data_IF_627583290453
#
_entry.id   IF_627583290453
#
_cell.length_a   1.000
_cell.length_b   1.000
_cell.length_c   1.000
_cell.angle_alpha   90.00
_cell.angle_beta   90.00
_cell.angle_gamma   90.00
#
_symmetry.space_group_name_H-M   'P 1'
#
loop_
_entity.id
_entity.type
_entity.pdbx_description
1 polymer ?
#
# COMPACT_ATOMS: atom_id res chain seq x y z
N UNK A 1 -0.48 9.90 0.75
CA UNK A 1 -1.00 8.81 -0.13
C UNK A 1 -2.02 8.00 0.64
N UNK A 2 -2.91 7.02 0.24
CA UNK A 2 -3.71 6.09 0.58
C UNK A 2 -3.58 4.53 0.52
N UNK A 3 -3.43 4.14 1.69
CA UNK A 3 -3.42 2.30 0.99
C UNK A 3 -4.88 2.07 1.07
N UNK A 4 -5.16 1.42 -0.01
CA UNK A 4 -6.13 1.02 0.11
C UNK A 4 -5.75 -0.64 0.13
N UNK A 5 -6.10 -1.30 1.36
CA UNK A 5 -6.15 -2.96 1.36
C UNK A 5 -7.24 -3.72 1.25
N UNK A 6 -6.89 -4.25 0.34
CA UNK A 6 -8.25 -5.34 0.00
C UNK A 6 -8.03 -6.96 0.56
N UNK A 7 -9.03 -7.35 1.01
CA UNK A 7 -8.79 -9.18 0.75
C UNK A 7 -9.61 -9.37 -0.11
N UNK A 8 -9.00 -10.37 -1.28
CA UNK A 8 -9.26 -11.08 -2.90
C UNK A 8 -10.32 -12.23 -2.31
N UNK A 9 -11.32 -12.55 -3.07
CA UNK A 9 -11.62 -14.17 -2.81
C UNK A 9 -11.50 -14.94 -4.21
N UNK A 10 -11.33 -16.01 -4.08
CA UNK A 10 -12.06 -16.89 -5.67
C UNK A 10 -12.17 -18.56 -5.19
N UNK A 11 -13.18 -18.09 -5.32
CA UNK A 11 -14.01 -19.90 -5.93
C UNK A 11 -13.39 -20.66 -6.21
N UNK A 12 -12.61 -21.80 -5.55
CA UNK A 12 -12.23 -22.87 -6.35
C UNK A 12 -12.58 -24.05 -5.92
N UNK A 13 -12.64 -25.37 -6.72
CA UNK A 13 -13.00 -26.39 -6.47
C UNK A 13 -12.96 -27.25 -4.81
N UNK A 14 -11.80 -26.82 -4.11
CA UNK A 14 -11.23 -27.03 -3.06
C UNK A 14 -11.90 -25.94 -2.08
N UNK A 15 -12.51 -25.13 -2.20
CA UNK A 15 -13.66 -23.90 -1.24
C UNK A 15 -12.89 -22.62 -1.67
N UNK A 16 -13.43 -21.29 -0.92
CA UNK A 16 -13.02 -20.33 -1.04
C UNK A 16 -11.38 -19.84 -0.42
N UNK A 17 -10.65 -19.27 -1.54
CA UNK A 17 -9.59 -18.51 -1.60
C UNK A 17 -9.43 -17.41 -1.16
N UNK A 18 -8.34 -17.63 -0.16
CA UNK A 18 -8.37 -15.15 0.54
C UNK A 18 -7.08 -15.58 -0.21
N UNK A 19 -6.98 -13.76 -0.28
CA UNK A 19 -5.20 -13.53 -1.19
C UNK A 19 -5.28 -11.83 -0.48
N UNK A 20 -4.40 -11.66 0.58
CA UNK A 20 -4.42 -9.73 0.51
C UNK A 20 -3.96 -9.23 -0.59
N UNK A 21 -4.41 -8.22 -0.78
CA UNK A 21 -3.66 -7.22 -1.50
C UNK A 21 -3.86 -5.66 -1.71
N UNK A 22 -3.09 -4.73 -1.43
CA UNK A 22 -2.33 -3.78 -1.52
C UNK A 22 -2.18 -2.55 -2.65
N UNK A 23 -3.26 -1.67 -3.11
CA UNK A 23 -3.17 -0.79 -3.68
C UNK A 23 -2.79 0.68 -3.13
N UNK A 24 -1.71 1.15 -3.82
CA UNK A 24 -1.50 2.66 -3.40
C UNK A 24 -2.04 3.62 -4.45
N UNK A 25 -2.95 4.40 -4.16
CA UNK A 25 -4.30 5.57 -4.60
C UNK A 25 -4.06 6.82 -4.23
N UNK A 26 -4.41 7.74 -4.66
CA UNK A 26 -4.16 9.53 -4.09
C UNK A 26 -5.60 9.48 -3.80
N UNK A 27 -6.31 9.10 -4.26
CA UNK A 27 -7.91 9.30 -3.69
C UNK A 27 -9.06 8.00 -3.38
N UNK A 28 -9.47 7.72 -2.68
CA UNK A 28 -10.56 6.78 -3.11
C UNK A 28 -11.70 7.68 -3.29
N UNK A 29 -12.21 6.98 -4.33
CA UNK A 29 -13.49 7.10 -5.21
C UNK A 29 -14.36 6.35 -5.59
N UNK A 30 -15.91 6.28 -6.33
CA UNK A 30 -16.68 5.11 -6.50
C UNK A 30 -15.84 4.83 -7.76
N UNK A 31 -15.07 5.87 -8.53
CA UNK A 31 -14.44 5.74 -10.02
C UNK A 31 -12.98 4.62 -10.10
N UNK A 32 -12.16 5.30 -8.77
CA UNK A 32 -10.87 4.41 -8.33
C UNK A 32 -11.30 3.22 -7.88
N UNK A 33 -12.40 3.42 -7.24
CA UNK A 33 -12.16 1.66 -6.31
C UNK A 33 -13.14 0.93 -7.60
N UNK A 34 -14.38 1.23 -8.30
CA UNK A 34 -14.51 0.39 -9.44
C UNK A 34 -13.57 0.18 -10.46
N UNK A 35 -12.30 0.94 -10.51
CA UNK A 35 -11.44 0.18 -11.75
C UNK A 35 -10.56 -0.39 -10.76
N UNK A 36 -10.42 -0.46 -9.80
CA UNK A 36 -9.25 -1.73 -8.90
C UNK A 36 -10.27 -2.77 -8.58
N UNK A 37 -11.76 -2.78 -8.64
CA UNK A 37 -12.46 -4.08 -8.60
C UNK A 37 -12.49 -4.62 -9.87
N UNK A 38 -12.73 -3.56 -11.44
CA UNK A 38 -12.55 -4.13 -12.58
C UNK A 38 -11.03 -5.26 -12.65
N UNK A 39 -9.60 -4.69 -12.28
CA UNK A 39 -8.90 -5.08 -12.50
C UNK A 39 -8.84 -6.42 -11.89
N UNK A 40 -9.22 -6.42 -10.18
CA UNK A 40 -9.55 -7.74 -9.51
C UNK A 40 -10.09 -8.67 -10.48
N UNK A 41 -10.73 -8.37 -10.90
CA UNK A 41 -12.28 -9.48 -11.10
C UNK A 41 -11.64 -10.33 -12.95
N UNK A 42 -10.56 -9.37 -13.51
CA UNK A 42 -9.79 -9.95 -14.95
C UNK A 42 -9.44 -10.93 -14.24
N UNK A 43 -8.82 -10.40 -13.15
CA UNK A 43 -7.36 -11.85 -12.60
C UNK A 43 -8.48 -12.69 -11.86
N UNK A 44 -9.63 -13.00 -12.08
CA UNK A 44 -10.68 -14.18 -11.44
C UNK A 44 -10.49 -13.84 -9.86
N UNK A 45 -10.39 -12.48 -9.81
CA UNK A 45 -10.79 -12.49 -7.93
C UNK A 45 -11.92 -11.26 -7.73
N UNK A 46 -12.70 -11.86 -6.64
CA UNK A 46 -13.76 -10.87 -5.80
C UNK A 46 -13.24 -10.51 -5.00
N UNK A 47 -13.60 -8.67 -4.50
CA UNK A 47 -13.74 -8.61 -3.41
C UNK A 47 -14.25 -9.25 -2.53
N UNK A 48 -13.45 -9.47 -1.46
CA UNK A 48 -14.57 -9.87 -0.37
C UNK A 48 -14.53 -8.90 1.12
N UNK A 49 -13.37 -8.10 1.25
CA UNK A 49 -13.20 -6.91 2.30
C UNK A 49 -12.07 -5.68 1.81
N UNK A 50 -12.68 -4.85 2.78
CA UNK A 50 -11.42 -3.68 2.15
C UNK A 50 -11.45 -2.68 3.22
N UNK A 51 -10.22 -2.56 3.30
CA UNK A 51 -10.17 -1.13 4.09
C UNK A 51 -8.87 0.35 4.04
N UNK A 52 -9.41 1.26 4.25
CA UNK A 52 -8.16 2.30 3.36
C UNK A 52 -7.80 3.00 5.11
N UNK A 53 -6.30 2.85 4.65
CA UNK A 53 -5.60 3.64 5.88
C UNK A 53 -4.98 5.29 4.99
N UNK A 54 -4.28 6.09 5.39
CA UNK A 54 -3.97 6.97 5.20
C UNK A 54 -2.10 6.35 5.25
N UNK A 55 -1.03 6.10 4.05
CA UNK A 55 0.44 6.01 4.35
C UNK A 55 1.39 7.72 4.96
N UNK A 56 1.59 7.41 6.15
CA UNK A 56 2.57 8.62 6.84
C UNK A 56 3.50 8.29 5.87
N UNK A 57 4.44 9.30 6.08
CA UNK A 57 5.81 9.28 5.59
C UNK A 57 7.16 8.81 5.97
N UNK A 58 6.26 8.22 7.29
CA UNK A 58 7.35 6.71 7.61
C UNK A 58 7.17 5.60 7.17
N UNK A 59 5.84 5.23 6.76
CA UNK A 59 5.70 3.93 5.87
C UNK A 59 6.32 4.29 4.40
N UNK A 60 6.25 5.03 4.04
CA UNK A 60 7.15 5.53 2.47
C UNK A 60 8.38 5.19 2.63
N UNK A 61 9.44 5.87 3.98
CA UNK A 61 10.69 6.01 3.84
C UNK A 61 11.14 4.36 4.30
N UNK A 62 10.45 3.38 5.01
CA UNK A 62 10.64 2.04 5.34
C UNK A 62 10.59 1.58 4.01
N UNK A 63 9.42 1.60 3.39
CA UNK A 63 9.41 0.79 2.11
C UNK A 63 10.54 1.31 0.80
N UNK A 64 10.91 2.55 1.20
CA UNK A 64 11.71 3.42 0.05
C UNK A 64 12.81 2.30 0.84
N UNK A 65 13.76 2.43 1.48
CA UNK A 65 14.78 1.49 2.34
C UNK A 65 14.93 0.42 1.97
N UNK A 66 14.24 -0.19 1.95
CA UNK A 66 13.41 -1.61 1.58
C UNK A 66 14.03 -1.79 -0.17
N UNK A 67 13.57 -1.04 -0.97
CA UNK A 67 13.69 -1.03 -2.31
C UNK A 67 15.30 -0.58 -3.00
N UNK A 68 15.47 0.30 -1.46
CA UNK A 68 16.76 1.07 -2.16
C UNK A 68 16.75 2.49 -2.35
N UNK A 69 16.04 3.07 -2.35
CA UNK A 69 15.71 4.27 -3.10
C UNK A 69 15.34 5.72 -2.46
N UNK A 70 16.80 6.15 -1.68
CA UNK A 70 16.83 7.10 -1.11
C UNK A 70 15.79 7.97 -1.48
N UNK A 71 15.17 8.87 -2.74
CA UNK A 71 14.67 9.61 -2.55
C UNK A 71 13.44 10.13 -1.82
N UNK A 72 13.87 11.07 -0.56
CA UNK A 72 12.70 11.49 -0.19
C UNK A 72 11.74 12.29 -1.05
N UNK A 73 10.96 12.73 -0.68
CA UNK A 73 9.90 13.41 -1.54
C UNK A 73 9.50 15.02 -1.15
N UNK A 74 9.74 14.69 0.28
CA UNK A 74 9.08 16.11 1.03
C UNK A 74 10.16 17.04 0.99
N UNK A 75 10.10 18.01 1.09
CA UNK A 75 11.64 19.47 1.32
C UNK A 75 11.77 19.38 2.76
N UNK A 76 12.82 19.67 3.47
CA UNK A 76 13.68 19.43 4.17
C UNK A 76 13.01 20.47 5.41
N UNK A 77 12.39 21.42 4.91
CA UNK A 77 11.66 21.97 6.43
C UNK A 77 10.17 22.05 6.68
N UNK A 78 9.37 20.63 5.96
CA UNK A 78 8.52 19.77 6.63
C UNK A 78 8.81 18.81 7.26
N UNK A 79 7.73 18.75 7.93
CA UNK A 79 8.20 17.35 9.51
C UNK A 79 7.89 16.00 8.41
N UNK A 80 6.86 15.71 7.69
CA UNK A 80 7.18 14.69 6.58
C UNK A 80 8.59 14.60 6.06
N UNK A 81 9.39 15.45 6.05
CA UNK A 81 11.12 15.33 5.71
C UNK A 81 11.52 14.11 6.66
N UNK A 82 10.98 14.69 8.01
CA UNK A 82 12.27 13.60 9.14
C UNK A 82 11.30 12.82 8.92
N UNK A 83 10.15 12.96 9.47
CA UNK A 83 9.73 11.59 9.41
C UNK A 83 9.53 10.36 8.68
N UNK A 84 9.94 10.66 7.24
CA UNK A 84 9.94 9.47 6.21
C UNK A 84 12.03 9.26 6.30
N UNK A 85 12.45 10.45 6.55
CA UNK A 85 13.89 9.58 7.14
C UNK A 85 13.94 8.61 8.36
N UNK A 86 12.77 9.14 9.45
CA UNK A 86 12.97 8.06 10.32
C UNK A 86 12.35 6.74 10.22
N UNK A 87 11.56 6.34 8.88
CA UNK A 87 11.47 5.50 8.51
C UNK A 87 12.46 4.67 7.54
N UNK A 88 13.03 5.00 6.54
CA UNK A 88 14.43 4.94 6.32
C UNK A 88 15.03 4.18 7.33
N UNK A 89 15.88 4.89 8.21
CA UNK A 89 16.46 4.73 9.08
C UNK A 89 15.70 3.45 10.02
N UNK A 90 14.99 3.08 10.44
CA UNK A 90 14.51 2.41 10.95
C UNK A 90 14.63 0.98 10.37
N UNK A 91 14.57 1.22 9.17
CA UNK A 91 14.31 -0.35 7.82
C UNK A 91 15.70 -0.61 8.35
N UNK A 92 16.87 0.05 8.34
CA UNK A 92 18.18 -0.12 8.00
C UNK A 92 19.08 -0.56 9.48
N UNK A 93 18.17 0.10 10.39
CA UNK A 93 18.84 -0.61 11.36
C UNK A 93 18.20 -1.61 11.84
N UNK A 94 16.97 -2.28 11.33
CA UNK A 94 16.38 -3.59 11.61
C UNK A 94 16.49 -4.53 10.65
N UNK A 95 17.43 -4.27 9.40
CA UNK A 95 18.24 -5.11 8.77
C UNK A 95 19.62 -5.15 8.47
N UNK A 96 20.30 -4.64 9.47
CA UNK A 96 21.81 -4.55 9.40
C UNK A 96 22.12 -5.66 10.33
#
# INVERSE_FOLDING_TARGET
MIKLSLELKRTEASGPVYRPHTDLVDKVSGESFEAVKAKCEVDGWSIHSWSVSEQLPFDEGYAAAAAGNDTNPYAEHFWKHNEWWLGWDSHQESNS
#
